data_IF_683863622039
#
_entry.id   IF_683863622039
#
_cell.length_a   1.000
_cell.length_b   1.000
_cell.length_c   1.000
_cell.angle_alpha   90.00
_cell.angle_beta   90.00
_cell.angle_gamma   90.00
#
_symmetry.space_group_name_H-M   'P 1'
#
loop_
_entity.id
_entity.type
_entity.pdbx_description
1 polymer ?
#
# COMPACT_ATOMS: atom_id res chain seq x y z
N UNK A 1 8.14 -32.59 -19.52
CA UNK A 1 7.54 -31.37 -20.45
C UNK A 1 6.13 -30.61 -20.54
N UNK A 2 5.25 -31.79 -19.74
CA UNK A 2 4.07 -30.89 -19.98
C UNK A 2 3.80 -29.70 -18.85
N UNK A 3 4.37 -29.77 -17.85
CA UNK A 3 4.04 -28.86 -16.21
C UNK A 3 4.75 -27.14 -17.47
N UNK A 4 5.73 -27.19 -17.78
CA UNK A 4 6.58 -26.02 -18.49
C UNK A 4 5.58 -25.55 -19.39
N UNK A 5 5.31 -26.14 -20.65
CA UNK A 5 4.14 -25.85 -21.56
C UNK A 5 2.87 -25.74 -20.57
N UNK A 6 1.92 -26.12 -19.58
CA UNK A 6 1.34 -25.92 -18.99
C UNK A 6 1.21 -24.15 -18.61
N UNK A 7 2.55 -23.68 -17.75
CA UNK A 7 2.90 -22.59 -17.31
C UNK A 7 2.84 -21.40 -18.18
N UNK A 8 3.70 -22.19 -19.92
CA UNK A 8 3.70 -20.86 -20.59
C UNK A 8 2.59 -20.35 -21.24
N UNK A 9 1.77 -21.36 -21.25
CA UNK A 9 -0.15 -21.38 -21.89
C UNK A 9 -0.86 -20.13 -21.01
N UNK A 10 -0.49 -20.52 -19.90
CA UNK A 10 -0.89 -19.88 -18.43
C UNK A 10 -0.07 -18.32 -18.55
N UNK A 11 0.79 -18.45 -18.89
CA UNK A 11 1.25 -16.78 -18.76
C UNK A 11 0.65 -15.88 -19.88
N UNK A 12 0.99 -16.80 -21.12
CA UNK A 12 0.26 -16.40 -22.27
C UNK A 12 -0.99 -15.76 -22.24
N UNK A 13 -2.01 -16.39 -21.44
CA UNK A 13 -3.20 -16.58 -21.14
C UNK A 13 -3.20 -15.20 -20.42
N UNK A 14 -3.07 -15.11 -19.66
CA UNK A 14 -2.74 -14.14 -18.44
C UNK A 14 -2.39 -12.84 -19.42
N UNK A 15 -1.06 -13.00 -19.64
CA UNK A 15 -0.72 -11.90 -20.70
C UNK A 15 -2.03 -11.06 -21.63
N UNK A 16 -2.59 -11.50 -22.04
CA UNK A 16 -3.07 -11.18 -22.95
C UNK A 16 -4.59 -10.40 -21.92
N UNK A 17 -5.25 -11.10 -21.03
CA UNK A 17 -6.27 -10.84 -20.26
C UNK A 17 -5.83 -9.40 -19.80
N UNK A 18 -4.34 -9.64 -19.23
CA UNK A 18 -3.76 -8.31 -19.04
C UNK A 18 -3.66 -6.71 -19.82
N UNK A 19 -3.57 -7.12 -21.05
CA UNK A 19 -3.39 -6.31 -22.13
C UNK A 19 -4.54 -5.60 -22.30
N UNK A 20 -5.48 -6.19 -22.60
CA UNK A 20 -7.20 -6.14 -22.60
C UNK A 20 -7.93 -5.21 -21.57
N UNK A 21 -7.19 -5.19 -20.24
CA UNK A 21 -7.98 -5.08 -18.77
C UNK A 21 -6.84 -3.51 -18.74
N UNK A 22 -5.79 -3.55 -19.27
CA UNK A 22 -5.08 -1.88 -19.53
C UNK A 22 -5.21 -1.37 -20.59
N UNK A 23 -5.58 -1.79 -21.58
CA UNK A 23 -6.91 -0.74 -22.71
C UNK A 23 -8.22 -0.13 -21.99
N UNK A 24 -8.95 -1.12 -21.22
CA UNK A 24 -10.32 -0.51 -20.98
C UNK A 24 -9.91 -0.32 -19.83
N UNK A 25 -9.31 -0.01 -19.11
CA UNK A 25 -9.45 0.30 -17.57
C UNK A 25 -8.08 1.39 -17.15
N UNK A 26 -7.17 0.97 -17.61
CA UNK A 26 -5.61 2.18 -17.64
C UNK A 26 -5.81 3.81 -18.32
N UNK A 27 -5.66 4.53 -17.37
CA UNK A 27 -4.76 5.68 -18.32
C UNK A 27 -3.62 5.90 -18.79
N UNK A 28 -3.32 6.21 -20.08
CA UNK A 28 -2.03 6.37 -20.11
C UNK A 28 -1.22 6.72 -20.20
N UNK A 29 -1.26 8.29 -20.21
CA UNK A 29 -0.94 9.41 -19.67
C UNK A 29 -0.43 9.97 -18.47
N UNK A 30 -0.74 8.74 -17.08
CA UNK A 30 -0.63 9.68 -16.08
C UNK A 30 1.13 8.98 -16.08
N UNK A 31 2.14 9.90 -15.95
CA UNK A 31 3.57 10.45 -15.23
C UNK A 31 3.17 10.35 -13.46
N UNK A 32 4.53 8.94 -13.28
CA UNK A 32 4.71 9.05 -11.75
C UNK A 32 5.94 9.95 -11.40
N UNK A 33 5.93 11.08 -10.65
CA UNK A 33 6.80 12.18 -10.59
C UNK A 33 8.06 11.50 -9.71
N UNK A 34 9.17 11.99 -10.43
CA UNK A 34 10.21 11.43 -9.86
C UNK A 34 10.80 12.26 -8.79
N UNK A 35 12.08 11.37 -7.84
CA UNK A 35 12.35 11.92 -6.74
C UNK A 35 13.08 13.12 -7.29
N UNK A 36 12.94 14.33 -6.36
CA UNK A 36 14.10 15.12 -5.97
C UNK A 36 15.30 15.03 -5.76
N UNK A 37 15.70 15.05 -4.97
CA UNK A 37 17.34 15.07 -4.22
C UNK A 37 17.51 14.23 -3.60
N UNK A 38 17.23 13.23 -3.10
CA UNK A 38 17.29 11.80 -2.39
C UNK A 38 17.16 10.62 -2.50
N UNK A 39 18.62 9.94 -2.78
CA UNK A 39 17.76 8.10 -3.03
C UNK A 39 17.39 7.17 -2.49
N UNK A 40 16.98 7.74 -0.95
CA UNK A 40 16.63 7.05 0.26
C UNK A 40 15.15 7.88 -0.11
N UNK A 41 14.03 6.66 0.64
CA UNK A 41 12.76 7.03 1.15
C UNK A 41 12.26 5.94 2.70
N UNK A 42 11.98 6.39 2.93
CA UNK A 42 11.07 5.67 4.48
C UNK A 42 9.43 5.50 3.65
N UNK A 43 9.40 4.42 3.79
CA UNK A 43 7.59 4.05 3.67
C UNK A 43 7.18 3.42 4.77
N UNK A 44 6.11 4.13 5.45
CA UNK A 44 5.70 3.45 6.68
C UNK A 44 3.92 3.17 6.53
N UNK A 45 4.40 1.81 6.86
CA UNK A 45 3.03 0.63 6.93
C UNK A 45 1.95 1.50 8.13
N UNK A 46 1.14 0.88 8.52
CA UNK A 46 0.27 0.88 9.97
C UNK A 46 -0.08 -0.53 11.09
N UNK A 47 1.25 -0.73 10.44
CA UNK A 47 1.30 -2.33 11.50
C UNK A 47 1.50 -1.80 13.44
N UNK A 48 1.07 -2.19 13.93
CA UNK A 48 1.21 -1.96 15.30
C UNK A 48 2.54 -1.47 15.84
N UNK A 49 3.73 -2.15 15.36
CA UNK A 49 4.78 -2.16 15.66
C UNK A 49 5.65 -0.79 15.59
N UNK A 50 4.60 -0.30 14.22
CA UNK A 50 5.27 1.41 13.90
C UNK A 50 5.11 2.23 15.41
N UNK A 51 4.46 1.61 16.36
CA UNK A 51 4.43 2.84 17.43
C UNK A 51 5.97 2.90 18.07
N UNK A 52 6.61 1.94 18.01
CA UNK A 52 8.04 1.59 18.47
C UNK A 52 8.91 2.51 18.08
N UNK A 53 8.90 2.39 16.12
CA UNK A 53 9.63 3.27 15.49
C UNK A 53 9.62 4.71 15.63
N UNK A 54 8.16 4.96 15.82
CA UNK A 54 7.87 6.18 15.94
C UNK A 54 8.33 6.92 17.13
N UNK A 55 8.61 6.14 17.97
CA UNK A 55 9.21 6.48 19.87
C UNK A 55 10.98 7.34 19.40
N UNK A 56 11.44 6.13 18.79
CA UNK A 56 12.47 5.38 19.01
C UNK A 56 13.52 6.42 17.96
N UNK A 57 12.54 6.50 16.54
CA UNK A 57 13.41 6.99 15.71
C UNK A 57 12.65 8.01 14.93
N UNK A 58 12.07 8.89 15.25
CA UNK A 58 11.51 10.37 14.82
C UNK A 58 12.15 11.16 14.53
N UNK A 59 13.49 11.09 14.78
CA UNK A 59 14.59 12.22 14.48
C UNK A 59 15.17 12.24 13.08
N UNK A 60 14.92 10.50 12.87
CA UNK A 60 15.89 10.14 11.58
C UNK A 60 14.34 10.41 10.25
N UNK A 61 13.11 9.77 10.98
CA UNK A 61 12.12 10.62 9.76
C UNK A 61 11.73 11.68 9.89
N UNK A 62 12.13 12.77 10.13
CA UNK A 62 12.03 14.21 10.08
C UNK A 62 13.15 14.99 9.06
N UNK A 63 14.09 13.67 9.00
CA UNK A 63 15.35 14.35 8.49
C UNK A 63 15.22 14.03 6.77
N UNK A 64 14.80 12.96 6.55
CA UNK A 64 14.54 11.81 5.47
C UNK A 64 13.06 12.04 4.36
N UNK A 65 13.07 12.21 3.26
CA UNK A 65 11.84 11.68 2.38
C UNK A 65 11.06 10.84 3.26
N UNK A 66 9.48 10.61 3.67
CA UNK A 66 8.76 9.45 4.20
C UNK A 66 7.66 9.42 2.77
N UNK A 67 7.01 8.23 2.99
CA UNK A 67 5.71 7.68 2.37
C UNK A 67 4.67 7.37 3.52
N UNK A 68 3.99 7.91 3.57
CA UNK A 68 2.71 7.45 4.64
C UNK A 68 1.74 6.86 3.82
N UNK A 69 0.94 6.42 4.59
CA UNK A 69 -0.40 5.44 3.65
C UNK A 69 -2.00 5.18 4.93
N UNK A 70 -2.82 5.43 3.88
CA UNK A 70 -4.27 5.42 4.45
C UNK A 70 -4.19 6.42 5.66
N UNK A 71 -4.77 5.50 6.83
CA UNK A 71 -4.85 6.43 8.03
C UNK A 71 -4.00 7.12 9.18
N UNK A 72 -2.49 7.05 8.47
CA UNK A 72 -1.27 7.75 9.29
C UNK A 72 -1.45 8.91 9.62
N UNK A 73 -2.38 9.98 9.32
CA UNK A 73 -2.29 11.31 9.12
C UNK A 73 -3.53 11.52 10.81
N UNK A 74 -3.92 10.67 11.22
CA UNK A 74 -4.61 10.34 12.75
C UNK A 74 -3.45 10.31 13.36
N UNK A 75 -1.88 10.27 13.17
CA UNK A 75 -1.06 10.26 14.14
C UNK A 75 -0.50 11.62 14.68
N UNK A 76 -0.01 11.89 15.86
CA UNK A 76 0.88 12.70 16.12
C UNK A 76 1.50 13.16 15.39
N UNK A 77 2.43 12.33 15.00
CA UNK A 77 3.88 11.85 14.06
C UNK A 77 3.89 12.70 13.07
N UNK A 78 2.36 13.00 12.22
CA UNK A 78 2.12 13.22 10.64
C UNK A 78 2.51 14.48 10.55
N UNK A 79 2.72 15.64 11.83
CA UNK A 79 2.95 16.82 11.64
C UNK A 79 4.31 17.18 11.76
N UNK A 80 4.88 16.30 12.57
CA UNK A 80 6.27 15.85 12.98
C UNK A 80 7.32 15.87 11.95
N UNK A 81 6.82 14.54 11.46
CA UNK A 81 7.69 13.68 10.20
C UNK A 81 7.32 14.36 8.67
N UNK A 82 6.38 15.44 8.65
CA UNK A 82 5.48 15.99 7.32
C UNK A 82 6.05 15.18 5.67
N UNK A 83 5.39 14.24 6.02
CA UNK A 83 5.64 13.20 4.64
C UNK A 83 5.84 13.82 3.37
N UNK A 84 6.74 13.34 2.43
CA UNK A 84 6.67 14.03 0.85
C UNK A 84 5.61 13.32 0.28
N UNK A 85 5.32 12.23 0.52
CA UNK A 85 4.53 11.20 -0.07
C UNK A 85 3.54 10.62 0.90
N UNK A 86 2.11 10.50 -0.11
CA UNK A 86 1.13 10.01 0.94
C UNK A 86 0.32 9.08 -0.07
N UNK A 87 0.07 7.82 0.37
CA UNK A 87 -1.05 6.60 -0.45
C UNK A 87 -1.86 6.34 -0.01
N UNK A 88 -2.88 6.74 -0.30
CA UNK A 88 -4.57 6.03 -0.50
C UNK A 88 -4.85 5.19 -1.46
N UNK A 89 -4.90 3.88 -1.20
CA UNK A 89 -5.34 2.60 -1.66
C UNK A 89 -6.63 1.82 -1.63
N UNK A 90 -7.43 2.48 -0.20
CA UNK A 90 -8.40 1.48 0.16
C UNK A 90 -9.71 2.46 -0.53
N UNK A 91 -10.42 1.71 -1.58
CA UNK A 91 -11.42 1.98 -1.73
C UNK A 91 -12.93 2.75 -0.80
N UNK A 92 -12.88 2.62 0.26
CA UNK A 92 -12.98 3.29 0.98
C UNK A 92 -13.10 5.06 1.08
N UNK A 93 -11.93 5.29 0.54
CA UNK A 93 -11.91 7.11 0.57
C UNK A 93 -12.11 7.58 -0.56
N UNK A 94 -12.63 6.93 -1.91
CA UNK A 94 -13.93 6.83 -2.66
C UNK A 94 -15.03 6.12 -2.87
N UNK A 95 -15.44 5.90 -1.97
CA UNK A 95 -17.11 4.91 -2.25
C UNK A 95 -18.03 6.09 -1.84
N UNK A 96 -19.22 5.83 -2.34
CA UNK A 96 -20.13 6.26 -2.16
C UNK A 96 -20.98 6.43 -1.03
N UNK A 97 -20.82 4.90 -0.46
CA UNK A 97 -22.20 4.52 1.04
C UNK A 97 -20.80 4.05 1.51
N UNK A 98 -21.24 4.23 2.70
CA UNK A 98 -20.14 3.95 3.62
C UNK A 98 -20.81 3.47 5.03
N UNK A 99 -20.45 2.04 5.90
CA UNK A 99 -20.89 2.05 7.42
C UNK A 99 -20.45 3.51 7.98
N UNK A 100 -20.93 3.40 9.17
CA UNK A 100 -21.22 5.05 10.18
C UNK A 100 -19.21 4.95 10.43
N UNK A 101 -19.13 3.67 11.21
CA UNK A 101 -17.15 3.56 11.67
C UNK A 101 -16.48 3.82 10.81
N UNK A 102 -16.62 3.47 9.26
CA UNK A 102 -15.59 3.66 8.16
C UNK A 102 -15.80 5.03 7.56
N UNK A 103 -17.03 5.64 7.87
CA UNK A 103 -17.25 7.22 7.22
C UNK A 103 -16.45 7.83 8.14
N UNK A 104 -16.39 8.09 9.59
CA UNK A 104 -15.95 8.53 10.49
C UNK A 104 -14.38 8.15 10.01
N UNK A 105 -14.03 7.18 9.93
CA UNK A 105 -12.34 6.99 9.48
C UNK A 105 -11.95 7.92 8.28
N UNK A 106 -12.67 7.35 7.65
CA UNK A 106 -12.47 7.83 5.77
C UNK A 106 -12.25 9.34 6.43
N UNK A 107 -13.73 10.08 6.80
CA UNK A 107 -13.54 11.66 6.88
C UNK A 107 -12.37 12.21 7.86
N UNK A 108 -12.43 11.83 9.26
CA UNK A 108 -11.25 12.05 10.07
C UNK A 108 -10.02 12.12 9.54
N UNK A 109 -9.25 10.97 8.69
CA UNK A 109 -8.54 10.86 8.10
C UNK A 109 -8.14 12.05 6.70
N UNK A 110 -9.05 12.27 6.08
CA UNK A 110 -9.08 13.11 5.04
C UNK A 110 -9.19 14.46 5.40
N UNK A 111 -9.69 14.97 6.97
CA UNK A 111 -9.69 16.44 7.18
C UNK A 111 -8.19 16.65 7.47
N UNK A 112 -7.73 15.46 8.37
CA UNK A 112 -6.32 15.71 9.29
C UNK A 112 -5.63 15.86 7.81
N UNK A 113 -5.76 15.16 6.65
CA UNK A 113 -4.75 15.43 5.48
C UNK A 113 -5.00 17.10 4.93
N UNK A 114 -6.17 17.30 4.78
CA UNK A 114 -6.53 18.51 3.98
C UNK A 114 -6.25 19.62 4.97
N UNK A 115 -6.41 19.67 6.72
CA UNK A 115 -5.86 20.68 7.57
C UNK A 115 -4.64 20.49 8.36
N UNK A 116 -3.80 19.32 8.18
CA UNK A 116 -2.61 19.42 9.07
C UNK A 116 -1.73 19.75 7.90
N UNK A 117 -1.89 19.29 6.77
CA UNK A 117 -0.73 20.07 5.32
C UNK A 117 -0.21 21.02 5.64
N UNK A 118 0.85 21.40 6.00
CA UNK A 118 1.33 22.82 5.61
C UNK A 118 2.76 22.77 4.75
N UNK A 119 2.85 21.53 4.11
CA UNK A 119 4.28 21.24 3.53
C UNK A 119 3.97 20.57 2.11
N UNK A 120 4.90 20.99 1.42
CA UNK A 120 4.40 20.21 -0.11
C UNK A 120 4.39 18.65 0.01
N UNK A 121 3.78 17.97 -0.17
CA UNK A 121 3.39 16.91 -0.18
C UNK A 121 2.38 16.17 -1.64
N UNK A 122 3.26 15.24 -1.94
CA UNK A 122 2.12 14.43 -2.87
C UNK A 122 1.52 13.43 -2.87
N UNK A 123 0.23 13.39 -3.01
CA UNK A 123 -1.12 12.98 -2.69
C UNK A 123 -1.31 11.58 -3.47
N UNK A 124 -0.85 10.35 -3.58
CA UNK A 124 -1.65 9.30 -4.56
C UNK A 124 -2.36 8.75 -4.49
N UNK A 125 -3.19 8.64 -5.66
CA UNK A 125 -4.62 7.46 -5.72
C UNK A 125 -4.68 7.12 -6.57
N UNK A 126 -5.66 6.01 -6.65
CA UNK A 126 -6.04 5.53 -7.29
C UNK A 126 -6.82 6.12 -8.93
N UNK A 127 -6.33 5.92 -10.17
CA UNK A 127 -7.63 6.90 -11.04
C UNK A 127 -8.64 6.15 -11.07
N UNK A 128 -9.18 5.43 -11.14
CA UNK A 128 -10.79 4.83 -11.14
C UNK A 128 -11.43 5.37 -9.67
N UNK A 129 -10.39 5.84 -8.73
CA UNK A 129 -11.58 6.57 -7.31
C UNK A 129 -11.84 8.21 -7.27
N UNK A 130 -10.65 8.62 -8.89
CA UNK A 130 -10.28 10.38 -8.47
C UNK A 130 -11.70 10.90 -8.76
N UNK A 131 -12.11 10.92 -9.83
CA UNK A 131 -13.80 11.16 -10.32
C UNK A 131 -14.59 11.75 -8.71
N UNK A 132 -14.78 10.66 -7.92
CA UNK A 132 -15.26 10.53 -6.58
C UNK A 132 -14.80 11.22 -5.31
N UNK A 133 -13.19 11.23 -5.40
CA UNK A 133 -12.69 12.08 -4.36
C UNK A 133 -12.41 13.39 -4.57
N UNK A 134 -12.54 13.79 -5.99
CA UNK A 134 -12.90 15.13 -6.56
C UNK A 134 -14.29 15.58 -6.26
N UNK A 135 -15.53 14.94 -6.54
CA UNK A 135 -16.37 15.55 -5.96
C UNK A 135 -16.97 15.78 -4.64
N UNK A 136 -16.41 15.13 -3.67
CA UNK A 136 -16.43 15.25 -2.36
C UNK A 136 -15.36 15.68 -1.80
N UNK A 137 -14.11 15.63 -1.87
CA UNK A 137 -12.48 16.30 -0.88
C UNK A 137 -12.33 17.82 -1.37
N UNK A 138 -13.17 18.62 -1.56
CA UNK A 138 -12.88 19.85 -1.99
C UNK A 138 -11.77 20.64 -1.38
N UNK A 139 -11.58 20.49 0.24
CA UNK A 139 -10.34 20.61 1.46
C UNK A 139 -9.50 20.29 0.93
N UNK A 140 -8.48 19.20 0.14
CA UNK A 140 -7.45 18.63 0.19
C UNK A 140 -7.24 19.39 -1.41
N UNK A 141 -8.51 19.03 -2.07
CA UNK A 141 -7.89 19.96 -3.39
C UNK A 141 -7.51 21.48 -3.36
N UNK A 142 -7.91 22.41 -2.77
CA UNK A 142 -7.73 23.65 -2.00
C UNK A 142 -6.57 23.79 -1.70
N UNK A 143 -6.21 22.86 -0.96
CA UNK A 143 -4.78 23.32 -0.12
C UNK A 143 -3.54 22.87 -0.66
N UNK A 144 -2.65 24.56 -1.18
CA UNK A 144 -1.88 24.80 -2.00
C UNK A 144 -0.40 23.75 -1.57
N UNK A 145 -0.12 23.29 -0.71
CA UNK A 145 0.86 22.08 -0.25
C UNK A 145 0.46 21.20 -0.68
N UNK A 146 -0.32 20.32 -0.84
CA UNK A 146 -0.64 19.30 -1.53
C UNK A 146 -0.99 19.08 -3.41
N UNK A 147 -0.19 18.44 -3.26
CA UNK A 147 -0.52 17.80 -5.09
C UNK A 147 -1.01 16.85 -5.52
N UNK A 148 -2.36 16.49 -6.09
CA UNK A 148 -2.93 14.88 -6.28
C UNK A 148 -2.24 14.49 -7.42
N UNK A 149 -1.90 13.26 -7.40
CA UNK A 149 -1.06 12.71 -8.41
C UNK A 149 -2.07 10.97 -8.81
N UNK A 150 -2.59 10.90 -9.68
CA UNK A 150 -3.13 9.59 -10.48
C UNK A 150 -2.45 8.10 -10.26
N UNK A 151 -2.40 6.97 -10.40
CA UNK A 151 -1.64 6.32 -10.45
C UNK A 151 -2.44 4.79 -10.78
N UNK A 152 -2.66 3.91 -12.01
CA UNK A 152 -3.56 3.00 -12.18
C UNK A 152 -3.36 1.60 -11.53
N UNK A 153 -4.08 1.50 -10.73
CA UNK A 153 -4.23 0.10 -10.03
C UNK A 153 -4.86 -1.17 -10.73
N UNK A 154 -4.98 -1.03 -12.37
CA UNK A 154 -5.28 -2.42 -12.99
C UNK A 154 -4.27 -3.44 -12.72
N UNK A 155 -5.04 -4.71 -12.10
CA UNK A 155 -3.97 -5.94 -11.86
C UNK A 155 -3.04 -6.69 -12.60
N UNK A 156 -2.04 -6.54 -12.48
CA UNK A 156 -1.08 -6.93 -13.46
C UNK A 156 -0.56 -8.40 -13.47
N UNK A 157 -0.69 -9.22 -14.51
CA UNK A 157 -0.66 -10.97 -14.71
C UNK A 157 -0.01 -11.34 -16.08
N UNK A 158 0.81 -12.39 -16.11
CA UNK A 158 1.64 -13.30 -17.17
C UNK A 158 2.55 -12.89 -17.15
N UNK A 159 3.63 -12.63 -18.06
CA UNK A 159 5.17 -12.42 -18.53
C UNK A 159 5.33 -11.48 -17.49
N UNK A 160 6.94 -12.11 -17.21
CA UNK A 160 7.37 -11.24 -16.51
C UNK A 160 7.66 -9.44 -17.04
N UNK A 161 8.40 -10.24 -18.26
CA UNK A 161 8.79 -8.73 -19.16
C UNK A 161 7.56 -7.83 -19.67
N UNK A 162 6.23 -8.40 -20.06
CA UNK A 162 4.85 -7.92 -20.02
C UNK A 162 5.09 -7.38 -18.67
N UNK A 163 5.03 -7.55 -17.59
CA UNK A 163 4.40 -6.91 -16.54
C UNK A 163 5.16 -5.36 -15.65
N UNK A 164 6.64 -6.24 -15.74
CA UNK A 164 7.58 -5.50 -15.64
C UNK A 164 7.59 -3.63 -17.05
N UNK A 165 7.18 -4.16 -17.70
CA UNK A 165 7.16 -3.00 -18.85
C UNK A 165 5.82 -2.27 -18.65
N UNK A 166 4.89 -2.82 -18.48
CA UNK A 166 3.46 -2.32 -17.69
C UNK A 166 3.67 -1.15 -16.33
N UNK A 167 4.19 -2.01 -15.53
CA UNK A 167 4.53 -1.30 -14.01
C UNK A 167 5.17 -0.31 -14.41
N UNK A 168 6.39 -0.47 -15.43
CA UNK A 168 7.48 0.59 -15.44
C UNK A 168 6.34 2.25 -16.04
N UNK A 169 5.85 1.47 -17.06
CA UNK A 169 4.69 2.96 -17.66
C UNK A 169 3.65 3.08 -16.98
N UNK A 170 3.29 2.87 -15.24
CA UNK A 170 2.50 3.21 -14.31
C UNK A 170 1.22 2.88 -15.17
N UNK A 171 1.03 1.74 -15.75
CA UNK A 171 -0.23 1.05 -16.75
C UNK A 171 -0.85 0.14 -16.16
N UNK A 172 -0.81 -0.28 -14.43
CA UNK A 172 -1.38 -0.66 -13.23
C UNK A 172 -0.31 -1.66 -12.41
N UNK A 173 -0.71 -2.39 -11.61
CA UNK A 173 -0.51 -2.58 -10.47
C UNK A 173 -0.22 -4.02 -10.08
N UNK A 174 0.57 -4.64 -8.88
CA UNK A 174 0.74 -6.16 -9.33
C UNK A 174 -0.10 -6.88 -8.30
N UNK A 175 -0.90 -5.43 -7.21
CA UNK A 175 -2.48 -6.18 -6.60
C UNK A 175 -3.06 -4.69 -5.81
N UNK A 176 -4.15 -5.46 -5.32
CA UNK A 176 -4.71 -4.11 -4.48
C UNK A 176 -4.97 -4.77 -3.40
N UNK A 177 -4.61 -5.68 -2.79
CA UNK A 177 -4.72 -6.69 -1.55
C UNK A 177 -4.44 -5.65 -0.01
N UNK A 178 -3.30 -4.63 -0.22
CA UNK A 178 -3.13 -3.96 0.59
C UNK A 178 -2.17 -2.46 0.52
N UNK A 179 -1.83 -1.56 0.77
CA UNK A 179 -0.96 -0.24 0.51
C UNK A 179 0.38 -0.21 0.22
N UNK A 180 0.64 -1.00 1.18
CA UNK A 180 2.33 -1.41 1.04
C UNK A 180 2.78 -1.81 -0.47
N UNK A 181 1.87 -2.35 -1.09
CA UNK A 181 2.06 -2.55 -2.52
C UNK A 181 2.25 -1.62 -3.50
N UNK A 182 1.37 -0.86 -4.14
CA UNK A 182 1.10 0.64 -4.14
C UNK A 182 2.67 1.11 -4.17
N UNK A 183 2.47 1.19 -2.96
CA UNK A 183 3.70 2.64 -2.08
C UNK A 183 5.09 2.22 -2.47
N UNK A 184 5.32 0.92 -2.45
CA UNK A 184 6.61 -0.13 -2.92
C UNK A 184 6.89 0.34 -4.12
N UNK A 185 5.36 -0.01 -5.37
CA UNK A 185 5.78 -0.04 -6.99
C UNK A 185 6.08 1.63 -7.15
N UNK A 186 5.29 2.07 -6.32
CA UNK A 186 5.33 3.92 -6.79
C UNK A 186 6.62 4.50 -6.49
N UNK A 187 7.22 4.21 -4.81
CA UNK A 187 8.98 4.57 -4.50
C UNK A 187 9.78 4.04 -5.78
N UNK A 188 9.45 2.59 -5.96
CA UNK A 188 10.69 2.42 -7.07
C UNK A 188 10.21 3.12 -8.98
N UNK A 189 9.07 3.69 -8.93
CA UNK A 189 8.96 4.20 -10.41
C UNK A 189 9.17 5.89 -10.26
N UNK A 190 9.58 6.33 -8.94
CA UNK A 190 9.83 7.57 -8.89
C UNK A 190 11.31 7.56 -8.79
N UNK A 191 11.74 6.21 -8.83
CA UNK A 191 13.42 6.26 -9.14
C UNK A 191 14.26 6.55 -7.66
N UNK A 192 13.31 5.83 -6.66
CA UNK A 192 14.41 6.04 -5.13
C UNK A 192 15.11 4.24 -5.14
N UNK A 193 16.60 4.73 -4.75
CA UNK A 193 17.27 3.32 -4.85
C UNK A 193 17.34 2.58 -4.10
N UNK A 194 17.08 3.15 -2.68
CA UNK A 194 16.86 2.60 -1.52
C UNK A 194 15.39 3.09 -0.86
N UNK A 195 14.45 1.79 -0.32
CA UNK A 195 13.60 2.07 0.61
C UNK A 195 13.55 1.32 2.14
N UNK A 196 12.99 1.99 2.58
CA UNK A 196 13.41 1.51 4.13
C UNK A 196 12.10 1.14 4.30
N UNK A 197 11.60 -0.05 4.94
CA UNK A 197 9.88 0.07 5.55
C UNK A 197 10.10 -0.52 6.87
N UNK A 198 8.87 0.50 7.60
CA UNK A 198 8.75 0.44 9.03
C UNK A 198 7.31 -0.23 9.19
N UNK A 199 6.85 -0.69 9.99
CA UNK A 199 5.33 -0.61 10.30
C UNK A 199 4.64 -1.50 9.56
N UNK A 200 5.47 -2.58 8.31
CA UNK A 200 4.93 -3.35 7.82
C UNK A 200 4.89 -4.90 8.09
N UNK A 201 4.12 -5.08 9.52
CA UNK A 201 4.05 -6.52 10.24
C UNK A 201 3.78 -7.52 9.71
N UNK A 202 2.06 -7.47 9.15
CA UNK A 202 1.59 -8.38 8.33
C UNK A 202 1.53 -9.39 8.97
N UNK A 203 0.92 -9.25 10.40
CA UNK A 203 0.76 -10.04 11.65
C UNK A 203 -0.71 -10.33 11.77
N UNK A 204 -1.73 -10.19 11.12
CA UNK A 204 -3.21 -10.32 10.89
C UNK A 204 -3.52 -11.57 11.22
N UNK A 205 -2.71 -12.48 10.92
CA UNK A 205 -2.59 -14.10 11.16
C UNK A 205 -2.73 -14.42 12.50
N UNK A 206 -1.84 -13.58 13.15
CA UNK A 206 -1.67 -13.62 15.24
C UNK A 206 -3.34 -13.59 15.69
N UNK A 207 -4.21 -12.60 14.94
CA UNK A 207 -5.62 -12.56 15.49
C UNK A 207 -6.63 -13.04 15.26
N UNK A 208 -6.15 -14.31 14.05
CA UNK A 208 -6.91 -15.27 13.51
C UNK A 208 -7.27 -16.03 14.41
N UNK A 209 -8.99 -16.20 15.05
CA UNK A 209 -9.39 -17.54 15.68
C UNK A 209 -11.13 -18.26 15.12
N UNK A 210 -10.85 -19.40 15.84
CA UNK A 210 -12.54 -19.88 14.71
C UNK A 210 -13.21 -19.95 16.59
N UNK A 211 -14.49 -19.34 16.59
CA UNK A 211 -15.69 -19.59 17.31
C UNK A 211 -15.93 -21.13 17.90
N UNK A 212 -16.48 -21.36 18.95
CA UNK A 212 -17.41 -22.56 19.08
C UNK A 212 -18.38 -22.63 18.36
N UNK A 213 -19.22 -21.42 17.82
CA UNK A 213 -19.92 -21.60 16.40
C UNK A 213 -19.18 -21.66 15.39
N UNK A 214 -18.41 -22.18 14.90
CA UNK A 214 -17.64 -21.97 13.63
C UNK A 214 -17.28 -21.23 13.02
N UNK A 215 -17.44 -19.94 13.35
CA UNK A 215 -17.24 -18.59 12.96
C UNK A 215 -16.01 -18.23 12.59
N UNK A 216 -15.08 -17.43 11.65
CA UNK A 216 -13.73 -16.84 11.42
C UNK A 216 -13.53 -15.45 12.33
N UNK A 217 -13.01 -15.29 13.17
CA UNK A 217 -13.04 -13.85 13.62
C UNK A 217 -11.49 -13.41 13.52
N UNK A 218 -10.87 -11.97 13.27
CA UNK A 218 -9.60 -11.16 13.29
C UNK A 218 -10.27 -10.35 14.61
N UNK A 219 -9.23 -10.34 15.20
CA UNK A 219 -9.19 -9.38 16.26
C UNK A 219 -7.85 -7.65 15.33
N UNK A 220 -8.59 -7.10 14.94
CA UNK A 220 -7.84 -5.70 14.14
C UNK A 220 -7.05 -4.79 14.89
N UNK A 221 -6.18 -4.93 14.97
CA UNK A 221 -5.50 -3.94 15.68
C UNK A 221 -4.60 -2.82 15.27
N UNK A 222 -4.69 -1.97 14.92
CA UNK A 222 -3.82 -0.61 13.91
C UNK A 222 -2.91 0.27 15.22
N UNK A 223 -1.80 0.81 15.20
CA UNK A 223 -0.60 1.72 16.06
C UNK A 223 -1.73 2.71 16.44
N UNK A 224 -2.59 3.29 15.68
CA UNK A 224 -3.51 4.25 15.87
C UNK A 224 -4.92 4.35 16.59
N UNK A 225 -5.26 2.75 16.70
CA UNK A 225 -6.55 2.60 17.18
C UNK A 225 -6.79 2.11 18.34
N UNK A 226 -7.69 2.10 19.62
CA UNK A 226 -7.65 1.39 20.52
C UNK A 226 -8.59 0.02 19.90
N UNK A 227 -7.83 -0.89 20.92
CA UNK A 227 -8.33 -2.22 21.07
C UNK A 227 -9.74 -2.25 20.79
N UNK A 228 -10.03 -3.16 19.05
CA UNK A 228 -11.21 -3.39 18.77
C UNK A 228 -11.83 -4.70 19.16
N UNK A 229 -13.25 -4.88 19.48
CA UNK A 229 -13.63 -6.51 19.55
C UNK A 229 -13.61 -6.99 18.24
N UNK A 230 -13.34 -8.65 18.81
CA UNK A 230 -13.55 -9.47 17.15
C UNK A 230 -14.29 -9.04 16.11
N UNK A 231 -14.30 -9.48 15.05
CA UNK A 231 -15.10 -9.26 13.75
C UNK A 231 -15.07 -10.53 13.04
N UNK A 232 -16.58 -10.92 13.21
CA UNK A 232 -17.16 -12.19 12.06
C UNK A 232 -16.32 -11.67 10.46
N UNK A 233 -15.51 -12.39 9.69
CA UNK A 233 -14.84 -12.14 8.85
C UNK A 233 -15.94 -12.18 7.47
N UNK A 234 -16.34 -11.46 6.87
CA UNK A 234 -17.47 -11.83 5.43
C UNK A 234 -16.91 -12.24 5.01
N UNK A 235 -17.15 -12.88 3.10
CA UNK A 235 -16.78 -12.98 2.17
C UNK A 235 -18.21 -12.87 1.43
N UNK A 236 -18.92 -11.97 0.99
CA UNK A 236 -20.07 -11.62 0.00
C UNK A 236 -21.36 -11.62 1.67
N UNK A 237 -22.41 -12.48 1.31
CA UNK A 237 -23.08 -12.65 2.41
C UNK A 237 -22.86 -13.86 2.85
N UNK A 238 -21.87 -14.23 3.27
CA UNK A 238 -21.21 -15.58 4.15
C UNK A 238 -20.16 -15.66 5.18
N UNK A 239 -19.98 -15.92 6.02
CA UNK A 239 -18.47 -16.00 6.82
C UNK A 239 -18.09 -16.75 5.68
N UNK A 240 -16.56 -15.99 6.23
CA UNK A 240 -15.60 -17.31 5.67
C UNK A 240 -14.88 -18.12 6.41
N UNK A 241 -13.98 -18.93 5.70
CA UNK A 241 -12.95 -19.73 5.79
C UNK A 241 -11.64 -19.59 6.22
N UNK A 242 -11.42 -20.27 7.53
CA UNK A 242 -9.83 -20.17 7.86
C UNK A 242 -9.00 -20.26 6.55
N UNK A 243 -8.99 -21.35 5.91
CA UNK A 243 -8.41 -21.18 4.49
C UNK A 243 -8.26 -20.37 4.07
N UNK A 244 -9.50 -19.63 3.06
CA UNK A 244 -9.35 -18.71 2.33
C UNK A 244 -8.65 -17.24 2.88
N UNK A 245 -8.61 -16.95 4.28
CA UNK A 245 -7.88 -16.39 4.83
C UNK A 245 -6.53 -16.45 4.81
N UNK A 246 -6.02 -17.66 5.08
CA UNK A 246 -4.34 -18.42 4.72
C UNK A 246 -4.28 -17.81 3.37
N UNK A 247 -4.99 -18.29 2.43
CA UNK A 247 -5.33 -18.51 0.62
C UNK A 247 -4.79 -16.58 -0.19
N UNK A 248 -5.73 -15.77 1.02
CA UNK A 248 -5.43 -14.28 0.96
C UNK A 248 -3.91 -13.56 1.44
N UNK A 249 -3.91 -14.06 2.71
CA UNK A 249 -2.12 -13.90 3.32
C UNK A 249 -0.97 -14.17 2.22
N UNK A 250 -0.96 -15.65 1.76
CA UNK A 250 -0.14 -16.15 1.31
C UNK A 250 0.16 -15.63 -0.39
N UNK A 251 -1.41 -15.06 -0.49
CA UNK A 251 -1.14 -14.07 -2.29
C UNK A 251 -0.79 -12.81 -1.95
N UNK A 252 -0.97 -12.44 -0.59
CA UNK A 252 -0.43 -10.70 -0.41
C UNK A 252 1.40 -11.30 -0.37
N UNK A 253 1.58 -12.43 0.44
CA UNK A 253 3.13 -12.51 0.89
C UNK A 253 3.78 -12.35 -0.17
N UNK A 254 3.41 -13.11 -1.20
CA UNK A 254 3.60 -13.55 -2.81
C UNK A 254 4.24 -12.35 -3.73
N UNK A 255 3.26 -11.61 -3.49
CA UNK A 255 3.57 -10.34 -4.34
C UNK A 255 5.09 -9.61 -4.16
N UNK A 256 5.16 -9.46 -2.85
CA UNK A 256 6.78 -9.05 -2.40
C UNK A 256 7.57 -9.84 -3.17
N UNK A 257 7.69 -10.99 -3.34
CA UNK A 257 9.02 -11.81 -3.89
C UNK A 257 8.58 -10.88 -5.55
N UNK A 258 7.55 -10.84 -5.92
CA UNK A 258 7.30 -10.04 -7.79
C UNK A 258 7.67 -8.88 -7.22
N UNK A 259 8.20 -8.46 -6.33
CA UNK A 259 9.02 -6.90 -6.48
C UNK A 259 10.08 -6.76 -6.18
N UNK A 260 10.52 -7.83 -6.00
CA UNK A 260 12.21 -8.06 -5.73
C UNK A 260 12.82 -8.68 -7.04
N UNK A 261 11.73 -8.94 -8.07
CA UNK A 261 11.98 -8.87 -8.83
C UNK A 261 12.17 -7.58 -9.98
N UNK A 262 11.40 -6.92 -9.79
CA UNK A 262 10.58 -5.43 -10.42
C UNK A 262 11.92 -4.77 -9.65
N UNK A 263 12.34 -4.81 -8.53
CA UNK A 263 13.78 -3.78 -8.27
C UNK A 263 15.11 -4.17 -8.42
N UNK A 264 15.08 -5.47 -8.75
CA UNK A 264 15.84 -5.76 -9.39
C UNK A 264 16.28 -5.00 -10.75
N UNK A 265 15.47 -5.01 -11.37
CA UNK A 265 15.17 -4.71 -12.44
C UNK A 265 15.53 -2.83 -12.38
N UNK A 266 15.26 -1.85 -11.27
CA UNK A 266 15.30 -0.91 -11.34
C UNK A 266 16.99 -0.73 -10.57
N UNK A 267 17.96 -1.68 -10.09
CA UNK A 267 18.72 -1.36 -9.38
C UNK A 267 18.10 -0.14 -8.26
N UNK A 268 17.57 -1.09 -7.75
CA UNK A 268 17.11 -0.85 -6.08
C UNK A 268 17.07 -1.70 -5.34
N UNK A 269 17.29 -1.59 -3.71
CA UNK A 269 16.79 -2.00 -2.54
C UNK A 269 15.92 -1.70 -2.37
N UNK A 270 15.14 -3.01 -1.25
CA UNK A 270 14.50 -2.59 -0.36
C UNK A 270 14.81 -3.30 1.14
N UNK A 271 14.79 -2.08 2.01
CA UNK A 271 15.07 -3.13 3.28
C UNK A 271 13.65 -3.10 4.20
N UNK A 272 13.73 -4.13 5.09
CA UNK A 272 12.83 -4.21 5.85
C UNK A 272 12.99 -4.02 7.39
N UNK A 273 12.59 -2.74 7.94
CA UNK A 273 13.24 -2.28 9.51
C UNK A 273 12.63 -1.84 10.10
N UNK A 274 10.93 -2.58 9.89
CA UNK A 274 9.79 -2.87 10.69
C UNK A 274 10.36 -3.91 12.24
N UNK A 275 9.56 -3.57 13.40
CA UNK A 275 10.02 -3.78 14.36
C UNK A 275 9.68 -5.68 14.44
N UNK A 276 8.24 -5.82 13.66
CA UNK A 276 7.87 -7.08 13.72
C UNK A 276 7.81 -6.80 11.76
N UNK A 277 7.87 -8.31 11.27
CA UNK A 277 7.41 -8.49 10.22
C UNK A 277 7.35 -9.90 9.51
N UNK A 278 6.18 -9.84 8.98
CA UNK A 278 5.93 -11.23 8.38
C UNK A 278 6.41 -11.71 6.88
N UNK A 279 7.07 -10.20 6.29
CA UNK A 279 7.38 -10.15 4.87
C UNK A 279 8.83 -10.75 4.98
N UNK A 280 9.14 -11.71 4.10
CA UNK A 280 10.22 -12.18 3.88
C UNK A 280 10.86 -11.85 2.82
N UNK A 281 10.50 -11.50 1.80
CA UNK A 281 10.81 -11.15 0.55
C UNK A 281 12.10 -10.20 0.80
N UNK A 282 12.31 -8.95 1.65
CA UNK A 282 13.45 -7.92 1.89
C UNK A 282 14.29 -8.44 2.66
N UNK A 283 15.58 -8.15 2.90
CA UNK A 283 16.43 -8.60 4.31
C UNK A 283 15.92 -7.34 5.30
N UNK A 284 15.98 -7.89 6.27
CA UNK A 284 16.10 -7.20 7.53
C UNK A 284 17.26 -6.09 8.30
N UNK A 285 17.23 -5.17 8.46
CA UNK A 285 18.36 -4.31 9.36
C UNK A 285 17.31 -3.54 10.52
N UNK A 286 17.84 -3.02 11.71
CA UNK A 286 17.87 -1.71 11.91
C UNK A 286 17.84 -0.38 11.07
N UNK A 287 16.75 0.17 11.58
CA UNK A 287 16.81 1.65 10.83
C UNK A 287 18.17 2.66 11.62
N UNK A 288 19.06 2.13 12.41
CA UNK A 288 19.76 3.08 13.51
C UNK A 288 21.08 2.64 12.44
N UNK A 289 21.13 1.26 11.78
CA UNK A 289 22.21 0.53 11.16
C UNK A 289 22.84 1.36 9.74
N UNK A 290 21.33 1.94 9.32
CA UNK A 290 20.99 2.48 7.53
C UNK A 290 21.42 3.79 7.45
N UNK A 291 21.51 4.73 8.68
CA UNK A 291 21.45 5.89 8.32
C UNK A 291 23.17 6.20 8.57
#
# INVERSE_FOLDING_TARGET
MSYRLFLFFRDLFLSCVTIGRVVVKSKWFIRIPQRKDSENIIVLGNGPSLAVNLSRDLVVLEQHPVLCVNGFALSEAYEKIQPACYVLADGAFWADELPEKTRHFVDSTLDAIAHKTRWPMTLFLPAEGLRSFRRKKIGILSNPYISVQEYNATVLRGFKGLVHALLQRNLGMLSRQNVMIPSLILALNMGYKRILLLGADHSWHRNLFVTNDNLVCLKDDHFYDESQPPVTIMIGNRPSRLHEQFEAIAKALRVYWEIVAYMQKKNAVIINASELSFIDAFPRAKLQDLF
#
